data_IF_129608424941
#
_entry.id   IF_129608424941
#
_cell.length_a   1.000
_cell.length_b   1.000
_cell.length_c   1.000
_cell.angle_alpha   90.00
_cell.angle_beta   90.00
_cell.angle_gamma   90.00
#
_symmetry.space_group_name_H-M   'P 1'
#
loop_
_entity.id
_entity.type
_entity.pdbx_description
1 polymer ?
#
# COMPACT_ATOMS: atom_id res chain seq x y z
N UNK A 1 14.63 4.29 17.20
CA UNK A 1 15.01 2.67 17.75
C UNK A 1 16.52 2.29 17.51
N UNK A 2 17.48 2.39 18.71
CA UNK A 2 19.13 2.48 17.89
C UNK A 2 19.35 0.57 18.41
N UNK A 3 20.04 0.21 16.94
CA UNK A 3 20.03 -1.35 16.19
C UNK A 3 21.27 -1.10 17.45
N UNK A 4 21.93 -2.12 17.83
CA UNK A 4 23.10 -2.18 18.02
C UNK A 4 23.51 -3.68 17.92
N UNK A 5 24.89 -3.24 17.19
CA UNK A 5 25.30 -4.78 16.51
C UNK A 5 26.15 -5.22 17.47
N UNK A 6 26.34 -6.58 18.03
CA UNK A 6 27.31 -7.63 18.69
C UNK A 6 27.67 -8.17 17.92
N UNK A 7 28.98 -8.53 17.34
CA UNK A 7 29.59 -9.21 17.05
C UNK A 7 30.24 -10.14 18.11
N UNK A 8 30.18 -11.27 18.57
CA UNK A 8 31.04 -12.29 19.48
C UNK A 8 31.59 -13.58 18.92
N UNK A 9 32.37 -13.71 19.18
CA UNK A 9 33.68 -15.04 18.92
C UNK A 9 33.26 -15.58 19.57
N UNK A 10 32.49 -17.42 19.25
CA UNK A 10 32.42 -18.18 20.25
C UNK A 10 33.57 -19.10 20.80
N UNK A 11 34.43 -18.59 22.07
CA UNK A 11 34.62 -19.51 22.90
C UNK A 11 34.17 -18.74 23.96
N UNK A 12 33.46 -19.69 25.15
CA UNK A 12 32.84 -19.19 25.99
C UNK A 12 32.47 -17.55 26.57
N UNK A 13 31.42 -18.03 26.19
CA UNK A 13 30.08 -17.39 27.49
C UNK A 13 29.78 -15.10 27.81
N UNK A 14 31.48 -15.19 27.37
CA UNK A 14 31.35 -13.45 27.89
C UNK A 14 31.31 -12.36 26.67
N UNK A 15 30.62 -11.93 26.42
CA UNK A 15 30.40 -10.60 25.32
C UNK A 15 31.46 -9.32 25.72
N UNK A 16 32.11 -9.44 25.32
CA UNK A 16 33.18 -7.88 25.19
C UNK A 16 33.25 -7.00 23.64
N UNK A 17 33.58 -6.27 23.98
CA UNK A 17 33.57 -4.86 23.10
C UNK A 17 34.37 -5.24 21.80
N UNK A 18 33.80 -5.13 20.91
CA UNK A 18 35.77 -5.97 20.11
C UNK A 18 35.80 -4.46 19.30
N UNK A 19 37.39 -4.25 19.42
CA UNK A 19 37.57 -2.98 18.22
C UNK A 19 38.30 -4.15 17.09
N UNK A 20 37.91 -2.97 15.88
CA UNK A 20 37.67 -3.85 14.27
C UNK A 20 39.41 -4.14 13.73
N UNK A 21 40.34 -3.35 14.15
CA UNK A 21 41.10 -3.53 13.67
C UNK A 21 42.35 -4.49 13.19
N UNK A 22 41.93 -5.87 14.01
CA UNK A 22 42.80 -7.23 14.42
C UNK A 22 42.01 -8.26 14.46
N UNK A 23 41.29 -8.77 13.51
CA UNK A 23 40.67 -9.84 13.48
C UNK A 23 40.87 -10.94 11.90
N UNK A 24 40.92 -12.24 12.35
CA UNK A 24 41.06 -13.88 11.70
C UNK A 24 39.93 -14.04 11.33
N UNK A 25 39.66 -13.93 10.30
CA UNK A 25 38.14 -14.42 9.10
C UNK A 25 37.89 -15.92 9.55
N UNK A 26 38.18 -16.78 9.92
CA UNK A 26 37.62 -18.18 9.65
C UNK A 26 37.29 -18.43 11.06
N UNK A 27 36.96 -17.92 11.88
CA UNK A 27 36.17 -18.19 13.33
C UNK A 27 34.98 -17.33 13.78
N UNK A 28 34.13 -16.92 12.59
CA UNK A 28 33.29 -15.90 12.61
C UNK A 28 31.88 -16.98 12.70
N UNK A 29 30.83 -16.61 13.50
CA UNK A 29 29.71 -17.24 13.83
C UNK A 29 28.84 -15.95 13.82
N UNK A 30 28.30 -16.08 12.95
CA UNK A 30 27.30 -14.72 12.76
C UNK A 30 26.25 -15.29 13.50
N UNK A 31 25.15 -14.89 14.26
CA UNK A 31 24.23 -15.52 14.56
C UNK A 31 23.02 -13.87 14.96
N UNK A 32 21.80 -14.32 13.92
CA UNK A 32 21.11 -13.21 13.84
C UNK A 32 20.15 -13.67 14.82
N UNK A 33 19.89 -12.60 16.33
CA UNK A 33 18.72 -12.55 17.32
C UNK A 33 17.47 -11.63 16.34
N UNK A 34 16.87 -11.63 15.18
CA UNK A 34 15.47 -11.09 15.17
C UNK A 34 14.56 -11.22 16.62
N UNK A 35 14.13 -9.90 16.88
CA UNK A 35 12.89 -9.90 18.03
C UNK A 35 11.75 -10.92 17.57
N UNK A 36 11.68 -11.63 16.62
CA UNK A 36 10.90 -12.74 16.55
C UNK A 36 11.52 -13.97 16.95
N UNK A 37 10.90 -14.72 17.47
CA UNK A 37 11.51 -16.09 17.63
C UNK A 37 11.61 -17.37 16.30
N UNK A 38 12.54 -17.04 15.77
CA UNK A 38 12.75 -17.91 14.64
C UNK A 38 14.44 -17.25 14.11
N UNK A 39 14.88 -18.32 14.54
CA UNK A 39 16.45 -18.82 14.15
C UNK A 39 16.59 -19.21 12.64
N UNK A 40 17.22 -18.31 11.64
CA UNK A 40 17.36 -19.16 10.44
C UNK A 40 19.33 -19.66 10.22
N UNK A 41 19.04 -20.63 10.00
CA UNK A 41 20.54 -21.27 10.04
C UNK A 41 21.22 -21.02 8.94
N UNK A 42 21.70 -19.77 8.30
CA UNK A 42 22.51 -19.71 7.44
C UNK A 42 23.85 -20.02 7.40
N UNK A 43 24.04 -21.33 6.69
CA UNK A 43 25.45 -21.55 6.46
C UNK A 43 26.64 -20.16 5.90
N UNK A 44 27.35 -19.43 6.54
CA UNK A 44 27.55 -18.65 5.56
C UNK A 44 29.30 -18.87 5.44
N UNK A 45 30.07 -19.09 4.22
CA UNK A 45 31.78 -19.22 4.26
C UNK A 45 31.97 -18.31 4.90
N UNK A 46 33.39 -18.71 5.25
CA UNK A 46 34.23 -16.99 6.17
C UNK A 46 34.41 -16.05 4.69
N UNK A 47 34.04 -14.95 5.10
CA UNK A 47 34.40 -13.68 4.54
C UNK A 47 35.23 -13.05 4.57
N UNK A 48 35.90 -13.08 3.43
CA UNK A 48 37.32 -11.74 3.60
C UNK A 48 36.69 -10.54 3.22
N UNK A 49 37.63 -9.16 4.04
CA UNK A 49 36.61 -7.91 3.71
C UNK A 49 37.20 -7.36 2.31
N UNK A 50 36.24 -7.33 1.52
CA UNK A 50 35.21 -6.23 1.34
C UNK A 50 33.60 -6.37 1.41
N UNK A 51 33.14 -8.28 1.58
CA UNK A 51 32.22 -8.61 1.56
C UNK A 51 31.33 -8.13 2.19
N UNK A 52 31.52 -7.48 3.77
CA UNK A 52 30.49 -7.45 4.97
C UNK A 52 29.63 -6.20 4.70
N UNK A 53 30.43 -5.25 4.08
CA UNK A 53 29.27 -4.13 3.50
C UNK A 53 28.23 -4.43 2.58
N UNK A 54 28.73 -5.58 1.80
CA UNK A 54 27.74 -6.05 0.74
C UNK A 54 26.55 -6.67 1.22
N UNK A 55 27.48 -7.64 1.88
CA UNK A 55 25.90 -8.66 2.92
C UNK A 55 25.17 -7.54 3.98
N UNK A 56 25.49 -6.57 4.42
CA UNK A 56 25.15 -5.92 4.90
C UNK A 56 23.93 -4.42 3.83
N UNK A 57 24.23 -4.87 3.07
CA UNK A 57 23.54 -3.98 2.02
C UNK A 57 22.47 -4.92 1.58
N UNK A 58 22.94 -6.67 1.08
CA UNK A 58 22.12 -7.48 0.85
C UNK A 58 21.24 -7.57 1.79
N UNK A 59 21.36 -7.42 2.99
CA UNK A 59 19.87 -7.92 4.19
C UNK A 59 19.52 -6.68 4.71
N UNK A 60 19.73 -5.20 4.24
CA UNK A 60 19.31 -4.25 4.01
C UNK A 60 18.11 -4.44 3.08
N UNK A 61 18.47 -4.55 1.91
CA UNK A 61 17.36 -4.67 0.71
C UNK A 61 16.40 -5.89 0.65
N UNK A 62 17.00 -6.94 1.96
CA UNK A 62 16.34 -7.61 1.90
C UNK A 62 14.87 -7.79 2.80
N UNK A 63 15.12 -6.53 3.94
CA UNK A 63 14.93 -6.37 4.93
C UNK A 63 13.60 -5.33 4.29
N UNK A 64 13.89 -4.25 3.51
CA UNK A 64 12.97 -3.77 2.47
C UNK A 64 12.32 -4.20 1.86
N UNK A 65 12.78 -5.15 0.95
CA UNK A 65 12.13 -6.10 0.01
C UNK A 65 10.86 -7.12 1.39
N UNK A 66 10.87 -7.19 2.66
CA UNK A 66 9.92 -7.66 3.36
C UNK A 66 9.09 -6.85 4.10
N UNK A 67 9.49 -5.81 3.53
CA UNK A 67 7.65 -4.83 3.72
C UNK A 67 7.29 -3.89 3.02
N UNK A 68 7.14 -4.68 1.97
CA UNK A 68 6.38 -3.80 0.88
C UNK A 68 4.64 -3.96 0.80
N UNK A 69 4.42 -2.86 1.04
CA UNK A 69 2.68 -3.05 0.91
C UNK A 69 2.18 -2.63 -0.68
N UNK A 70 1.22 -3.50 -1.34
CA UNK A 70 0.62 -3.13 -2.42
C UNK A 70 -0.64 -3.07 -2.26
N UNK A 71 -1.28 -1.93 -3.53
CA UNK A 71 -2.80 -1.96 -4.06
C UNK A 71 -3.03 -2.10 -5.36
N UNK A 72 -3.61 -3.51 -5.87
CA UNK A 72 -4.37 -3.68 -6.94
C UNK A 72 -5.62 -3.12 -7.31
N UNK A 73 -5.73 -2.22 -8.32
CA UNK A 73 -6.70 -1.83 -8.80
C UNK A 73 -7.44 -2.82 -10.21
N UNK A 74 -8.58 -2.92 -10.24
CA UNK A 74 -9.15 -3.87 -11.24
C UNK A 74 -10.27 -2.75 -11.98
N UNK A 75 -10.99 -2.97 -12.62
CA UNK A 75 -12.40 -2.28 -13.27
C UNK A 75 -13.36 -1.69 -11.97
N UNK A 76 -13.38 -2.87 -11.25
CA UNK A 76 -14.73 -2.97 -10.49
C UNK A 76 -14.00 -3.19 -8.85
N UNK A 77 -13.25 -4.03 -8.59
CA UNK A 77 -12.45 -4.09 -7.38
C UNK A 77 -10.94 -3.55 -6.80
N UNK A 78 -10.35 -3.57 -5.57
CA UNK A 78 -9.51 -3.46 -5.54
C UNK A 78 -8.73 -4.17 -4.34
N UNK A 79 -7.99 -4.59 -3.90
CA UNK A 79 -7.11 -5.70 -3.38
C UNK A 79 -6.06 -5.36 -2.68
N UNK A 80 -5.66 -5.88 -1.42
CA UNK A 80 -4.47 -4.46 -0.49
C UNK A 80 -3.90 -6.00 -0.35
N UNK A 81 -2.16 -6.24 -0.32
CA UNK A 81 -1.36 -7.47 -0.07
C UNK A 81 -0.28 -6.54 0.38
N UNK A 82 0.73 -7.41 1.32
CA UNK A 82 1.71 -7.02 1.86
C UNK A 82 2.74 -8.09 2.18
N UNK A 83 4.19 -7.86 2.09
CA UNK A 83 4.86 -9.63 2.35
C UNK A 83 5.12 -9.19 4.01
N UNK A 84 5.20 -10.40 4.40
CA UNK A 84 5.54 -11.04 5.70
C UNK A 84 6.22 -11.98 5.70
N UNK A 85 7.79 -11.81 6.25
CA UNK A 85 8.54 -12.98 6.53
C UNK A 85 8.75 -14.03 5.20
N UNK A 86 8.74 -13.10 3.94
CA UNK A 86 9.02 -13.41 2.54
C UNK A 86 7.78 -14.06 2.06
N UNK A 87 6.45 -14.06 2.78
CA UNK A 87 5.56 -14.39 2.01
C UNK A 87 4.15 -13.36 2.08
N UNK A 88 3.89 -12.85 0.93
CA UNK A 88 2.50 -12.45 0.34
C UNK A 88 1.47 -12.91 1.25
N UNK A 89 1.09 -11.58 2.21
CA UNK A 89 -0.50 -12.15 2.65
C UNK A 89 -1.15 -11.13 2.22
N UNK A 90 -2.78 -11.72 1.83
CA UNK A 90 -3.66 -10.52 1.39
C UNK A 90 -4.80 -10.33 2.07
N UNK A 91 -4.88 -9.12 2.70
CA UNK A 91 -5.82 -8.69 3.43
C UNK A 91 -7.47 -8.87 3.12
N UNK A 92 -7.97 -9.93 4.04
CA UNK A 92 -9.86 -10.00 3.71
C UNK A 92 -10.34 -8.99 4.06
N UNK A 93 -11.55 -8.94 3.36
CA UNK A 93 -12.74 -7.78 4.00
C UNK A 93 -13.22 -7.91 5.44
N UNK A 94 -14.27 -7.83 5.56
CA UNK A 94 -15.15 -8.32 6.88
C UNK A 94 -15.86 -9.26 6.88
N UNK A 95 -16.09 -9.48 5.54
CA UNK A 95 -16.87 -10.78 5.16
C UNK A 95 -16.05 -11.84 4.77
N UNK A 96 -14.81 -11.85 4.79
CA UNK A 96 -13.39 -12.69 4.51
C UNK A 96 -13.64 -12.68 3.73
N UNK A 97 -13.54 -11.98 1.93
CA UNK A 97 -13.45 -11.92 0.71
C UNK A 97 -11.97 -11.44 0.81
N UNK A 98 -11.48 -11.50 -0.55
CA UNK A 98 -9.71 -10.95 -0.45
C UNK A 98 -9.93 -9.62 -1.67
N UNK A 99 -10.85 -9.30 -1.74
CA UNK A 99 -10.88 -8.16 -2.86
C UNK A 99 -11.84 -7.52 -2.47
N UNK A 100 -12.16 -6.18 -2.32
CA UNK A 100 -13.17 -5.05 -1.98
C UNK A 100 -13.82 -4.18 -3.16
N UNK A 101 -15.24 -3.95 -3.25
CA UNK A 101 -15.96 -3.54 -4.50
C UNK A 101 -15.06 -2.01 -4.35
N UNK A 102 -14.87 -1.20 -5.23
CA UNK A 102 -14.77 0.15 -5.81
C UNK A 102 -16.21 0.90 -5.91
N UNK A 103 -16.73 0.84 -4.72
CA UNK A 103 -17.80 1.42 -4.20
C UNK A 103 -17.65 2.42 -2.93
N UNK A 104 -18.20 3.76 -2.78
CA UNK A 104 -17.79 4.66 -1.83
C UNK A 104 -19.48 5.27 -1.37
N UNK A 105 -19.45 4.92 -0.52
CA UNK A 105 -20.78 5.93 0.04
C UNK A 105 -20.77 6.25 1.55
N UNK A 106 -21.28 7.49 1.73
CA UNK A 106 -21.12 8.36 2.85
C UNK A 106 -22.64 8.55 4.37
N UNK A 107 -22.48 8.22 5.12
CA UNK A 107 -22.56 8.16 6.58
C UNK A 107 -22.96 9.67 6.89
N UNK A 108 -23.77 10.36 8.10
CA UNK A 108 -24.10 11.50 8.82
C UNK A 108 -22.21 11.96 8.82
N UNK A 109 -21.67 11.32 9.25
CA UNK A 109 -20.23 11.34 9.95
C UNK A 109 -19.06 10.92 8.99
N UNK A 110 -18.84 9.80 8.52
CA UNK A 110 -18.13 8.99 7.83
C UNK A 110 -18.40 8.90 6.55
N UNK A 111 -17.30 8.07 5.77
CA UNK A 111 -17.82 6.93 4.70
C UNK A 111 -17.46 5.63 5.01
N UNK A 112 -18.18 4.92 4.04
CA UNK A 112 -18.15 3.42 3.98
C UNK A 112 -17.67 3.03 2.26
N UNK A 113 -17.19 2.01 2.86
CA UNK A 113 -16.05 1.81 1.13
C UNK A 113 -16.42 0.12 0.90
N UNK A 114 -16.19 -0.49 -0.31
CA UNK A 114 -16.44 -2.22 -0.50
C UNK A 114 -18.26 -2.06 -0.56
N UNK A 115 -18.46 -3.30 0.44
CA UNK A 115 -19.55 -4.12 -0.21
C UNK A 115 -20.65 -3.63 0.94
N UNK A 116 -20.16 -2.88 1.99
CA UNK A 116 -21.14 -1.89 2.89
C UNK A 116 -21.90 -0.44 2.08
N UNK A 117 -20.71 0.03 1.01
CA UNK A 117 -21.21 1.61 -0.18
C UNK A 117 -22.28 0.77 -0.74
N UNK A 118 -21.91 -0.85 -1.55
CA UNK A 118 -22.62 -1.53 -2.94
C UNK A 118 -23.62 -2.06 -2.28
N UNK A 119 -23.91 -2.28 -0.94
CA UNK A 119 -25.74 -2.39 -0.42
C UNK A 119 -26.42 -1.03 -0.64
N UNK A 120 -25.72 -0.01 -0.19
CA UNK A 120 -26.52 1.05 -0.43
C UNK A 120 -27.29 1.38 -2.01
N UNK A 121 -26.41 1.19 -3.26
CA UNK A 121 -26.80 1.66 -4.50
C UNK A 121 -28.37 1.09 -4.41
N UNK A 122 -29.10 -0.02 -4.33
CA UNK A 122 -30.36 -0.73 -4.33
C UNK A 122 -31.33 0.38 -3.62
N UNK A 123 -31.41 1.40 -2.66
CA UNK A 123 -32.14 2.27 -1.83
C UNK A 123 -31.33 3.63 -2.54
N UNK A 124 -30.71 3.86 -2.59
CA UNK A 124 -30.06 5.26 -2.45
C UNK A 124 -28.94 5.45 -3.03
N UNK A 125 -29.15 5.48 -4.85
CA UNK A 125 -27.95 5.23 -6.09
C UNK A 125 -27.65 6.40 -6.15
N UNK A 126 -28.15 7.84 -5.63
CA UNK A 126 -27.21 8.87 -5.48
C UNK A 126 -26.40 9.04 -4.92
N UNK A 127 -26.17 8.58 -3.72
CA UNK A 127 -25.53 8.46 -2.16
C UNK A 127 -24.08 7.62 -2.88
N UNK A 128 -24.27 6.82 -3.84
CA UNK A 128 -23.13 5.79 -4.17
C UNK A 128 -22.36 5.81 -5.39
N UNK A 129 -20.77 6.37 -4.71
CA UNK A 129 -20.25 6.17 -6.20
C UNK A 129 -19.36 5.04 -6.55
N UNK A 130 -19.16 4.54 -7.20
CA UNK A 130 -18.66 3.42 -8.55
C UNK A 130 -18.45 3.79 -9.62
N UNK A 131 -17.72 3.14 -10.56
CA UNK A 131 -16.66 3.07 -11.30
C UNK A 131 -15.53 3.84 -11.40
N UNK A 132 -14.51 3.94 -10.44
CA UNK A 132 -13.90 4.85 -10.12
C UNK A 132 -12.99 5.21 -10.71
N UNK A 133 -12.35 3.43 -11.45
CA UNK A 133 -11.06 3.99 -12.43
C UNK A 133 -12.16 4.86 -14.19
N UNK A 134 -12.74 4.55 -14.13
CA UNK A 134 -13.79 5.37 -15.14
C UNK A 134 -13.16 6.82 -15.01
N UNK A 135 -13.81 7.18 -13.64
CA UNK A 135 -13.90 8.19 -13.11
C UNK A 135 -12.66 8.92 -12.97
N UNK A 136 -11.51 8.18 -12.76
CA UNK A 136 -9.86 9.02 -13.29
C UNK A 136 -9.39 9.08 -13.99
N UNK A 137 -9.94 8.05 -15.53
CA UNK A 137 -9.73 8.15 -16.84
C UNK A 137 -10.40 9.04 -17.33
N UNK A 138 -8.90 10.10 -18.10
CA UNK A 138 -9.65 11.02 -19.15
C UNK A 138 -9.83 10.99 -20.14
N UNK A 139 -10.13 9.90 -20.80
CA UNK A 139 -10.68 9.46 -21.85
C UNK A 139 -12.09 8.88 -21.72
N UNK A 140 -12.36 7.86 -20.50
CA UNK A 140 -13.55 7.69 -20.36
C UNK A 140 -14.40 8.59 -19.89
N UNK A 141 -13.63 9.52 -19.09
CA UNK A 141 -14.97 10.13 -18.40
C UNK A 141 -15.90 11.41 -19.26
N UNK A 142 -14.73 11.64 -20.51
CA UNK A 142 -15.32 12.63 -21.82
C UNK A 142 -16.27 11.70 -22.37
N UNK A 143 -16.62 10.83 -22.56
CA UNK A 143 -17.25 9.59 -24.15
C UNK A 143 -18.35 10.14 -23.15
N UNK A 144 -19.33 10.13 -22.13
CA UNK A 144 -20.23 10.58 -21.64
C UNK A 144 -21.30 8.94 -21.51
N UNK A 145 -20.80 7.91 -22.08
CA UNK A 145 -21.35 6.95 -21.80
C UNK A 145 -21.79 6.39 -21.16
N UNK A 146 -21.41 6.41 -19.74
CA UNK A 146 -21.94 5.86 -18.76
C UNK A 146 -23.14 6.21 -17.78
N UNK A 147 -24.28 5.45 -17.89
CA UNK A 147 -25.31 5.88 -16.96
C UNK A 147 -25.08 6.19 -15.35
N UNK A 148 -24.79 6.83 -14.82
CA UNK A 148 -24.47 6.97 -13.41
C UNK A 148 -25.75 7.93 -12.65
N UNK A 149 -26.44 7.48 -11.47
CA UNK A 149 -27.53 8.23 -11.30
C UNK A 149 -26.57 9.59 -10.54
N UNK A 150 -25.36 9.77 -10.36
CA UNK A 150 -24.53 10.55 -10.35
C UNK A 150 -24.27 11.54 -11.03
N UNK A 151 -24.19 12.95 -10.87
CA UNK A 151 -23.70 13.81 -11.93
C UNK A 151 -22.36 14.08 -12.30
N UNK A 152 -22.12 14.03 -13.34
CA UNK A 152 -20.82 14.11 -13.71
C UNK A 152 -20.27 15.39 -15.16
N UNK A 153 -19.48 15.85 -14.51
CA UNK A 153 -19.00 17.46 -14.88
C UNK A 153 -17.18 17.62 -15.47
N UNK A 154 -17.58 18.09 -17.04
CA UNK A 154 -16.00 17.80 -17.80
C UNK A 154 -15.59 19.48 -17.70
N UNK A 155 -14.44 20.18 -17.21
CA UNK A 155 -14.41 21.80 -17.59
C UNK A 155 -13.12 21.12 -18.77
N UNK A 156 -12.73 21.19 -20.47
CA UNK A 156 -12.08 20.95 -20.88
C UNK A 156 -11.46 22.32 -20.89
N UNK A 157 -12.12 23.31 -20.22
CA UNK A 157 -10.76 24.52 -20.07
C UNK A 157 -9.82 24.13 -19.41
N UNK A 158 -10.08 23.29 -17.73
CA UNK A 158 -9.32 23.21 -17.08
C UNK A 158 -8.84 21.92 -16.66
N UNK A 159 -8.89 20.95 -18.01
CA UNK A 159 -8.70 19.99 -17.47
C UNK A 159 -9.23 19.07 -16.28
N UNK A 160 -9.91 19.45 -16.18
CA UNK A 160 -10.49 18.95 -14.55
C UNK A 160 -12.09 18.33 -14.57
N UNK A 161 -12.45 17.67 -13.90
CA UNK A 161 -13.84 16.52 -13.54
C UNK A 161 -14.44 16.88 -11.90
N UNK A 162 -15.31 16.45 -12.25
CA UNK A 162 -16.37 16.87 -10.93
C UNK A 162 -17.38 15.91 -10.93
N UNK A 163 -17.66 15.21 -9.63
CA UNK A 163 -18.65 14.49 -9.73
C UNK A 163 -19.80 15.27 -8.30
N UNK A 164 -20.65 15.24 -8.86
CA UNK A 164 -21.76 15.47 -7.71
C UNK A 164 -22.96 14.57 -7.32
N UNK A 165 -22.77 14.37 -6.11
CA UNK A 165 -23.47 13.25 -5.22
C UNK A 165 -24.10 13.68 -4.25
N UNK A 166 -25.04 12.71 -3.75
CA UNK A 166 -25.84 13.28 -2.45
C UNK A 166 -25.04 12.55 -1.18
N UNK A 167 -25.11 13.59 0.00
CA UNK A 167 -25.10 13.09 1.17
C UNK A 167 -26.03 12.91 1.97
N UNK A 168 -25.97 12.21 3.19
CA UNK A 168 -27.16 12.89 4.38
C UNK A 168 -26.84 14.32 4.61
N UNK A 169 -25.88 15.32 4.46
CA UNK A 169 -25.47 16.82 4.11
C UNK A 169 -25.74 17.17 3.65
N UNK A 170 -26.78 16.99 2.39
CA UNK A 170 -26.87 17.46 1.85
C UNK A 170 -25.88 17.00 0.06
N UNK A 171 -25.90 18.21 -0.67
CA UNK A 171 -25.82 17.94 -1.69
C UNK A 171 -24.09 18.13 -2.17
N UNK A 172 -22.97 17.66 -2.26
CA UNK A 172 -21.44 17.50 -2.35
C UNK A 172 -21.22 17.61 -3.52
N UNK A 173 -19.92 17.98 -4.12
CA UNK A 173 -19.41 17.99 -5.31
C UNK A 173 -17.61 18.00 -4.84
N UNK A 174 -17.21 16.86 -6.12
CA UNK A 174 -15.74 16.35 -5.26
C UNK A 174 -15.12 16.17 -6.43
N UNK A 175 -13.98 16.03 -6.72
CA UNK A 175 -12.75 15.82 -7.79
C UNK A 175 -12.19 13.80 -8.07
N UNK A 176 -12.48 13.04 -8.94
CA UNK A 176 -11.96 11.89 -8.77
C UNK A 176 -11.12 11.56 -7.49
N UNK A 177 -9.62 12.38 -7.33
CA UNK A 177 -8.87 12.16 -7.15
C UNK A 177 -9.53 12.00 -5.27
N UNK A 178 -10.43 12.75 -4.88
CA UNK A 178 -11.11 12.57 -3.57
C UNK A 178 -11.28 11.31 -3.36
N UNK A 179 -12.06 10.41 -3.82
CA UNK A 179 -12.54 9.18 -3.68
C UNK A 179 -11.34 8.27 -4.15
N UNK A 180 -10.52 8.62 -4.67
CA UNK A 180 -8.83 8.00 -4.34
C UNK A 180 -8.05 7.93 -3.37
N UNK A 181 -7.92 9.27 -2.87
CA UNK A 181 -7.48 9.50 -1.24
C UNK A 181 -8.44 9.00 -0.31
N UNK A 182 -9.80 8.67 -0.30
CA UNK A 182 -10.77 7.88 0.38
C UNK A 182 -10.01 6.54 0.66
N UNK A 183 -10.33 5.87 -0.36
CA UNK A 183 -9.89 4.39 -0.78
C UNK A 183 -8.39 4.29 -0.56
N UNK A 184 -7.20 5.17 -0.39
CA UNK A 184 -5.76 5.04 -0.41
C UNK A 184 -5.96 4.97 1.65
N UNK A 185 -6.19 6.27 1.87
CA UNK A 185 -6.59 5.88 3.47
C UNK A 185 -7.23 5.17 4.23
N UNK A 186 -8.29 4.56 3.38
CA UNK A 186 -8.54 3.25 3.69
C UNK A 186 -7.84 1.85 3.66
N UNK A 187 -6.73 1.86 2.68
CA UNK A 187 -6.18 0.81 2.55
C UNK A 187 -5.03 0.96 3.66
N UNK A 188 -3.75 1.97 3.46
CA UNK A 188 -3.53 2.43 4.57
C UNK A 188 -3.85 2.33 6.09
N UNK A 189 -5.09 2.44 6.70
CA UNK A 189 -5.91 2.13 7.67
C UNK A 189 -5.66 0.58 7.85
N UNK A 190 -6.47 -0.26 7.21
CA UNK A 190 -6.27 -1.83 7.00
C UNK A 190 -4.78 -2.27 6.83
N UNK A 191 -3.78 -1.88 6.78
CA UNK A 191 -2.80 -2.35 6.17
C UNK A 191 -1.88 -1.92 8.03
N UNK A 192 -2.23 -0.69 8.29
CA UNK A 192 -1.66 -0.33 9.74
C UNK A 192 -2.25 -1.21 10.82
N UNK A 193 -3.45 -1.55 11.18
CA UNK A 193 -4.39 -2.54 11.57
C UNK A 193 -3.61 -4.24 11.81
N UNK A 194 -3.02 -4.40 10.75
CA UNK A 194 -2.64 -5.69 10.51
C UNK A 194 -0.68 -6.03 10.68
N UNK A 195 -0.21 -4.64 10.28
CA UNK A 195 0.82 -4.89 10.73
C UNK A 195 1.64 -3.80 11.60
N UNK A 196 0.87 -3.28 12.11
CA UNK A 196 1.17 -2.57 13.19
C UNK A 196 1.82 -1.30 13.02
N UNK A 197 2.13 -0.72 11.56
CA UNK A 197 3.22 0.14 11.10
C UNK A 197 2.31 1.37 10.41
N UNK A 198 2.89 2.04 10.06
CA UNK A 198 2.60 3.37 9.01
C UNK A 198 3.27 3.23 8.09
N UNK A 199 3.13 3.19 6.66
CA UNK A 199 3.66 3.11 5.60
C UNK A 199 3.85 4.16 4.61
N UNK A 200 4.80 4.87 4.04
CA UNK A 200 5.40 6.27 3.68
C UNK A 200 5.28 6.03 2.15
N UNK A 201 5.40 4.70 1.54
CA UNK A 201 5.52 4.42 0.43
C UNK A 201 4.66 2.92 0.35
N UNK A 202 3.88 2.91 -1.27
CA UNK A 202 3.25 1.85 -1.35
C UNK A 202 2.73 1.37 -3.29
N UNK A 203 3.39 0.02 -3.04
CA UNK A 203 3.37 -0.50 -4.85
C UNK A 203 1.32 0.21 -5.06
N UNK A 204 1.16 0.58 -6.16
CA UNK A 204 0.33 0.28 -6.77
C UNK A 204 0.45 -0.62 -8.55
N UNK A 205 -0.91 -1.24 -8.38
CA UNK A 205 -1.09 -2.23 -9.69
C UNK A 205 -2.09 -1.80 -10.36
N UNK A 206 -2.24 -2.03 -11.39
CA UNK A 206 -3.24 -2.42 -12.12
C UNK A 206 -3.63 -3.40 -13.14
N UNK A 207 -4.67 -4.37 -13.10
CA UNK A 207 -4.77 -5.27 -13.58
C UNK A 207 -6.22 -5.12 -14.52
N UNK A 208 -6.65 -5.35 -15.57
CA UNK A 208 -7.78 -5.27 -16.80
C UNK A 208 -7.99 -3.83 -17.02
N UNK A 209 -6.82 -3.16 -17.08
CA UNK A 209 -6.77 -1.66 -17.30
C UNK A 209 -6.48 -0.91 -18.39
N UNK A 210 -6.51 -0.41 -19.26
CA UNK A 210 -5.71 -0.08 -20.43
C UNK A 210 -4.49 0.88 -19.63
N UNK A 211 -3.74 1.65 -20.57
CA UNK A 211 -2.13 2.35 -20.11
C UNK A 211 -2.43 3.28 -18.61
N UNK A 212 -1.62 3.10 -17.90
CA UNK A 212 -1.68 3.46 -16.36
C UNK A 212 -1.58 4.90 -16.39
N UNK A 213 -0.93 5.21 -17.20
CA UNK A 213 -0.59 6.76 -17.49
C UNK A 213 -2.29 7.54 -17.33
N UNK A 214 -3.04 7.01 -18.02
CA UNK A 214 -4.59 7.01 -17.76
C UNK A 214 -5.10 7.40 -16.66
N UNK A 215 -4.93 6.75 -15.44
CA UNK A 215 -4.96 6.82 -14.07
C UNK A 215 -4.41 7.48 -12.83
N UNK A 216 -2.92 7.43 -13.13
CA UNK A 216 -1.71 8.09 -12.15
C UNK A 216 -1.60 9.33 -11.78
N UNK A 217 -2.24 10.25 -12.49
CA UNK A 217 -2.46 11.60 -11.80
C UNK A 217 -3.13 11.71 -11.19
N UNK A 218 -4.33 11.03 -11.37
CA UNK A 218 -5.61 10.73 -10.60
C UNK A 218 -5.13 10.20 -9.15
N UNK A 219 -4.07 9.50 -9.17
CA UNK A 219 -3.62 8.69 -7.60
C UNK A 219 -2.76 9.30 -7.27
N UNK A 220 -2.03 10.19 -8.09
CA UNK A 220 -0.47 11.13 -7.57
C UNK A 220 -1.68 12.06 -6.76
N UNK A 221 -2.15 13.31 -6.91
CA UNK A 221 -2.78 14.20 -6.64
C UNK A 221 -3.88 13.09 -4.93
N UNK A 222 -4.11 12.23 -5.52
CA UNK A 222 -4.38 11.73 -4.33
C UNK A 222 -3.56 11.45 -3.03
N UNK A 223 -2.53 10.92 -3.14
CA UNK A 223 -1.74 10.52 -2.38
C UNK A 223 -0.78 11.47 -2.08
N UNK A 224 -0.54 13.07 -2.70
CA UNK A 224 -0.04 14.22 -2.19
C UNK A 224 -0.84 15.03 -1.21
N UNK A 225 -2.29 14.70 -0.80
CA UNK A 225 -2.94 14.93 0.04
C UNK A 225 -3.02 13.79 1.55
N UNK A 226 -1.56 12.44 1.05
CA UNK A 226 -1.74 11.41 2.76
C UNK A 226 -0.28 11.88 2.66
N UNK A 227 0.87 12.71 2.39
CA UNK A 227 1.69 12.30 2.38
C UNK A 227 2.56 11.16 2.01
N UNK A 228 1.80 10.38 1.04
CA UNK A 228 1.96 8.99 0.75
C UNK A 228 2.98 8.71 -0.85
N UNK A 229 4.29 8.44 -1.17
CA UNK A 229 4.44 7.66 -2.08
C UNK A 229 4.00 6.54 -2.92
N UNK A 230 3.60 7.00 -4.01
CA UNK A 230 3.47 5.92 -4.72
C UNK A 230 4.62 5.37 -5.72
N UNK A 231 4.44 3.92 -5.99
CA UNK A 231 5.39 3.32 -6.87
C UNK A 231 4.63 2.75 -7.66
N UNK A 232 3.99 3.11 -9.29
CA UNK A 232 3.27 2.13 -10.11
C UNK A 232 3.98 0.92 -10.81
N UNK A 233 3.56 -0.07 -10.55
CA UNK A 233 4.55 -1.39 -11.06
C UNK A 233 3.99 -1.61 -12.46
#
# INVERSE_FOLDING_TARGET
>A
MTYTFQLSETKSGEIQRINMNKFDCEKIKVTFKLDIDMFYDLKVEPIQPPHIEHVLQQCLKIKDSIEKAKILFTPEYFSISFFKNGKKIVVKNADGFLQFPLYISFDEENFVIGEAAKKVLGDKPTFVIYDLMKLCSKDAIKKKDSKWPFKVTYDDSKNESFIEFDTFRGRRKAAPDSFIFLILKFCLGLIEKETGKKFEEIGIEFEGLGSKENYQQCFEKAADRLNLKLTFL
#
